data_IF_452250167882
#
_entry.id   IF_452250167882
#
_cell.length_a   1.000
_cell.length_b   1.000
_cell.length_c   1.000
_cell.angle_alpha   90.00
_cell.angle_beta   90.00
_cell.angle_gamma   90.00
#
_symmetry.space_group_name_H-M   'P 1'
#
loop_
_entity.id
_entity.type
_entity.pdbx_description
1 polymer ?
#
# COMPACT_ATOMS: atom_id res chain seq x y z
N UNK A 1 8.50 -13.47 -24.57
CA UNK A 1 8.31 -12.23 -23.58
C UNK A 1 7.67 -10.98 -24.28
N UNK A 2 6.71 -10.62 -23.68
CA UNK A 2 6.24 -9.78 -24.65
C UNK A 2 7.16 -8.47 -24.16
N UNK A 3 8.35 -7.47 -25.09
CA UNK A 3 8.30 -6.25 -25.00
C UNK A 3 7.77 -5.25 -26.10
N UNK A 4 7.13 -4.27 -24.91
CA UNK A 4 6.98 -2.88 -25.51
C UNK A 4 7.10 -1.88 -24.75
N UNK A 5 7.57 -1.23 -26.17
CA UNK A 5 8.96 0.10 -25.79
C UNK A 5 7.72 1.42 -25.46
N UNK A 6 6.62 1.22 -26.15
CA UNK A 6 5.65 2.62 -25.90
C UNK A 6 4.77 2.65 -25.31
N UNK A 7 4.16 1.39 -24.88
CA UNK A 7 3.25 0.98 -23.33
C UNK A 7 3.53 2.26 -22.67
N UNK A 8 2.71 2.85 -21.80
CA UNK A 8 2.99 3.78 -20.95
C UNK A 8 1.71 3.62 -20.01
N UNK A 9 0.55 2.99 -19.84
CA UNK A 9 -0.11 2.45 -19.51
C UNK A 9 -0.88 0.92 -19.52
N UNK A 10 -0.79 0.39 -18.25
CA UNK A 10 -1.04 -0.90 -18.34
C UNK A 10 -2.08 -1.26 -17.31
N UNK A 11 -3.71 -2.02 -17.53
CA UNK A 11 -4.31 -2.60 -16.68
C UNK A 11 -4.67 -4.12 -17.08
N UNK A 12 -4.20 -4.67 -15.86
CA UNK A 12 -4.51 -6.22 -15.75
C UNK A 12 -5.39 -6.42 -14.80
N UNK A 13 -6.03 -7.29 -14.85
CA UNK A 13 -7.38 -8.01 -14.07
C UNK A 13 -7.87 -9.20 -14.50
N UNK A 14 -7.72 -10.61 -13.23
CA UNK A 14 -7.24 -11.91 -13.78
C UNK A 14 -8.82 -11.80 -12.60
N UNK A 15 -9.79 -12.99 -12.74
CA UNK A 15 -10.83 -13.81 -12.29
C UNK A 15 -10.26 -14.73 -11.22
N UNK A 16 -10.51 -14.69 -10.02
CA UNK A 16 -10.07 -15.64 -8.96
C UNK A 16 -10.99 -16.99 -10.11
N UNK A 17 -10.08 -18.20 -10.55
CA UNK A 17 -10.68 -19.48 -11.38
C UNK A 17 -10.79 -20.61 -9.96
N UNK A 18 -11.66 -20.60 -9.47
CA UNK A 18 -11.68 -21.76 -8.33
C UNK A 18 -11.11 -22.41 -7.58
N UNK A 19 -10.46 -21.27 -6.54
CA UNK A 19 -9.08 -21.36 -5.98
C UNK A 19 -7.52 -20.78 -6.71
N UNK A 20 -7.34 -21.08 -7.63
CA UNK A 20 -5.86 -21.10 -7.78
C UNK A 20 -5.80 -19.63 -8.16
N UNK A 21 -5.04 -19.23 -7.98
CA UNK A 21 -4.42 -17.42 -7.76
C UNK A 21 -3.46 -17.34 -9.21
N UNK A 22 -3.62 -16.81 -9.86
CA UNK A 22 -3.00 -15.56 -11.16
C UNK A 22 -1.50 -15.15 -10.34
N UNK A 23 -0.29 -15.73 -10.75
CA UNK A 23 0.63 -14.94 -10.13
C UNK A 23 0.50 -13.91 -11.10
N UNK A 24 1.84 -12.62 -10.31
CA UNK A 24 2.03 -11.88 -11.43
C UNK A 24 3.62 -12.70 -11.70
N UNK A 25 3.37 -11.93 -12.83
CA UNK A 25 4.92 -12.19 -13.84
C UNK A 25 6.22 -11.83 -12.99
N UNK A 26 7.13 -12.47 -12.85
CA UNK A 26 8.61 -11.85 -12.12
C UNK A 26 9.31 -11.23 -13.35
N UNK A 27 8.85 -11.01 -14.16
CA UNK A 27 9.59 -9.84 -15.13
C UNK A 27 8.82 -9.67 -15.88
N UNK A 28 8.31 -8.22 -16.46
CA UNK A 28 7.93 -7.47 -17.65
C UNK A 28 8.96 -6.23 -17.97
N UNK A 29 9.24 -6.64 -19.52
CA UNK A 29 10.13 -5.38 -20.49
C UNK A 29 9.13 -4.54 -20.96
N UNK A 30 9.02 -3.47 -19.93
CA UNK A 30 8.08 -2.42 -20.36
C UNK A 30 8.48 -1.28 -19.94
N UNK A 31 9.83 -0.67 -20.34
CA UNK A 31 10.61 0.53 -19.94
C UNK A 31 10.08 1.98 -19.93
N UNK A 32 8.85 2.05 -21.01
CA UNK A 32 8.16 3.04 -20.99
C UNK A 32 6.93 3.16 -20.37
N UNK A 33 6.91 2.11 -18.87
CA UNK A 33 5.22 2.53 -18.08
C UNK A 33 5.32 3.39 -16.94
N UNK A 34 4.38 3.88 -17.28
CA UNK A 34 3.99 5.15 -16.29
C UNK A 34 3.18 4.77 -15.13
N UNK A 35 2.08 3.77 -15.75
CA UNK A 35 0.76 3.29 -15.14
C UNK A 35 0.58 2.22 -15.02
N UNK A 36 0.88 1.43 -13.77
CA UNK A 36 0.38 -0.13 -13.99
C UNK A 36 -1.07 -0.28 -12.90
N UNK A 37 -2.30 -0.65 -13.04
CA UNK A 37 -3.21 -1.32 -12.54
C UNK A 37 -3.33 -2.80 -12.45
N UNK A 38 -3.12 -3.12 -11.13
CA UNK A 38 -2.89 -4.92 -11.02
C UNK A 38 -4.76 -5.30 -10.10
N UNK A 39 -5.61 -6.08 -10.95
CA UNK A 39 -6.32 -6.90 -10.07
C UNK A 39 -6.75 -7.95 -10.28
N UNK A 40 -6.49 -8.54 -8.71
CA UNK A 40 -6.49 -9.89 -8.52
C UNK A 40 -5.39 -11.18 -8.67
N UNK A 41 -4.19 -10.13 -8.41
CA UNK A 41 -2.91 -11.02 -8.95
C UNK A 41 -1.80 -11.44 -7.58
N UNK A 42 -1.64 -12.61 -7.03
CA UNK A 42 -0.43 -12.89 -6.45
C UNK A 42 0.83 -12.82 -6.64
N UNK A 43 1.73 -12.09 -5.81
CA UNK A 43 3.01 -12.02 -5.29
C UNK A 43 3.63 -13.22 -5.33
N UNK A 44 4.90 -13.70 -5.66
CA UNK A 44 5.41 -14.77 -5.28
C UNK A 44 6.69 -13.87 -4.17
N UNK A 45 7.15 -14.98 -3.12
CA UNK A 45 7.95 -14.47 -2.38
C UNK A 45 9.65 -15.39 -2.95
N UNK A 46 10.36 -13.92 -2.80
CA UNK A 46 11.69 -14.40 -3.67
C UNK A 46 12.56 -14.90 -2.66
N UNK A 47 13.85 -15.26 -2.85
CA UNK A 47 14.66 -16.03 -1.37
C UNK A 47 14.59 -15.82 -0.44
N UNK A 48 14.03 -14.36 0.08
CA UNK A 48 14.72 -13.49 1.30
C UNK A 48 12.77 -13.26 1.71
N UNK A 49 12.47 -14.55 1.33
CA UNK A 49 10.90 -13.50 2.10
C UNK A 49 10.29 -12.82 2.05
N UNK A 50 10.82 -11.80 0.46
CA UNK A 50 10.22 -11.05 0.40
C UNK A 50 10.21 -10.99 -1.28
N UNK A 51 9.03 -10.46 -1.45
CA UNK A 51 8.24 -10.13 -2.69
C UNK A 51 8.33 -8.69 -3.39
N UNK A 52 9.39 -8.57 -4.19
CA UNK A 52 9.82 -7.44 -4.68
C UNK A 52 9.31 -7.55 -6.81
N UNK A 53 7.93 -7.28 -6.80
CA UNK A 53 7.67 -6.94 -8.30
C UNK A 53 7.96 -6.09 -9.09
N UNK A 54 8.10 -4.93 -8.64
CA UNK A 54 7.75 -3.61 -9.24
C UNK A 54 9.36 -2.93 -9.66
N UNK A 55 10.12 -3.64 -8.94
CA UNK A 55 12.06 -3.00 -8.90
C UNK A 55 12.24 -2.73 -10.85
N UNK A 56 11.72 -3.15 -11.40
CA UNK A 56 12.60 -3.42 -13.05
C UNK A 56 11.67 -1.94 -13.84
N UNK A 57 10.26 -1.15 -13.41
CA UNK A 57 9.63 -0.58 -14.08
C UNK A 57 10.31 1.08 -13.38
N UNK A 58 11.61 1.43 -14.01
CA UNK A 58 12.21 2.37 -13.87
C UNK A 58 11.50 4.01 -14.12
N UNK A 59 10.53 3.68 -14.89
CA UNK A 59 9.64 5.13 -15.26
C UNK A 59 8.14 5.08 -14.30
N UNK A 60 7.78 4.31 -13.58
CA UNK A 60 6.50 3.94 -12.85
C UNK A 60 6.42 5.21 -11.73
N UNK A 61 4.96 6.29 -12.35
CA UNK A 61 4.95 7.25 -11.18
C UNK A 61 3.80 6.52 -10.71
N UNK A 62 2.50 5.62 -11.14
CA UNK A 62 1.59 5.42 -10.81
C UNK A 62 1.37 3.65 -10.76
N UNK A 63 1.35 3.37 -9.54
CA UNK A 63 0.66 2.04 -8.67
C UNK A 63 -0.84 1.95 -8.32
N UNK A 64 -1.40 1.04 -8.95
CA UNK A 64 -2.65 0.99 -8.09
C UNK A 64 -2.89 -0.84 -8.13
N UNK A 65 -2.92 -1.26 -6.51
CA UNK A 65 -3.41 -2.64 -6.44
C UNK A 65 -4.55 -3.13 -5.86
N UNK A 66 -5.18 -3.78 -6.45
CA UNK A 66 -6.46 -4.01 -5.92
C UNK A 66 -6.92 -5.81 -5.63
N UNK A 67 -7.53 -6.11 -4.41
CA UNK A 67 -7.49 -7.62 -4.63
C UNK A 67 -6.63 -8.80 -4.41
N UNK A 68 -5.42 -7.91 -4.49
CA UNK A 68 -3.90 -9.07 -4.68
C UNK A 68 -4.04 -9.47 -3.47
N UNK A 69 -2.90 -10.71 -3.18
CA UNK A 69 -2.52 -11.43 -2.39
C UNK A 69 -1.08 -11.67 -2.12
N UNK A 70 -0.71 -12.22 -1.28
CA UNK A 70 1.01 -12.90 -1.31
C UNK A 70 0.97 -13.93 -1.05
N UNK A 71 1.74 -14.98 -1.74
CA UNK A 71 1.60 -16.62 -1.81
C UNK A 71 2.59 -17.02 -0.76
N UNK A 72 2.42 -16.89 0.70
CA UNK A 72 3.27 -17.29 1.98
C UNK A 72 3.09 -16.20 2.70
N UNK A 73 3.45 -16.49 4.03
CA UNK A 73 3.56 -15.20 5.03
C UNK A 73 5.19 -14.92 4.22
N UNK A 74 5.23 -13.36 4.32
CA UNK A 74 6.47 -12.51 4.52
C UNK A 74 6.11 -11.25 3.68
N UNK A 75 7.07 -10.36 3.39
CA UNK A 75 7.00 -9.06 2.90
C UNK A 75 6.73 -8.82 1.67
N UNK A 76 5.98 -8.03 1.21
CA UNK A 76 5.84 -6.83 -0.09
C UNK A 76 6.50 -5.77 -0.14
N UNK A 77 7.70 -5.61 -1.23
CA UNK A 77 8.48 -4.70 -1.06
C UNK A 77 8.10 -3.88 -2.03
N UNK A 78 7.58 -2.37 -1.84
CA UNK A 78 7.62 -1.74 -3.12
C UNK A 78 8.50 -1.05 -3.28
N UNK A 79 9.52 -0.91 -4.33
CA UNK A 79 10.99 -0.67 -4.07
C UNK A 79 10.78 0.68 -5.91
N UNK A 80 10.76 1.71 -5.95
CA UNK A 80 10.65 2.30 -7.21
C UNK A 80 11.07 4.03 -6.92
N UNK A 81 12.67 4.51 -7.47
CA UNK A 81 12.74 5.86 -7.08
C UNK A 81 11.77 7.17 -7.81
N UNK A 82 10.75 6.57 -8.91
CA UNK A 82 10.02 7.41 -9.93
C UNK A 82 8.99 7.18 -9.29
N UNK A 83 8.14 6.34 -8.19
CA UNK A 83 6.66 6.36 -7.84
C UNK A 83 6.36 7.38 -6.86
N UNK A 84 5.36 7.82 -7.68
CA UNK A 84 4.67 9.39 -6.77
C UNK A 84 3.07 8.87 -6.33
N UNK A 85 2.43 7.78 -6.69
CA UNK A 85 1.11 7.29 -6.74
C UNK A 85 1.15 5.86 -6.03
N UNK A 86 0.38 5.74 -5.07
CA UNK A 86 0.06 4.38 -4.61
C UNK A 86 -0.96 4.06 -4.37
N UNK A 87 -1.87 3.40 -4.88
CA UNK A 87 -3.00 3.04 -4.31
C UNK A 87 -2.91 1.30 -4.08
N UNK A 88 -3.49 1.45 -2.80
CA UNK A 88 -3.80 -0.12 -2.40
C UNK A 88 -4.70 -0.62 -1.76
N UNK A 89 -6.20 -1.34 -2.11
CA UNK A 89 -7.29 -1.73 -2.01
C UNK A 89 -6.70 -3.30 -1.88
N UNK A 90 -6.82 -3.69 -0.50
CA UNK A 90 -6.36 -5.13 -0.68
C UNK A 90 -7.11 -5.71 0.62
N UNK A 91 -7.24 -7.44 0.43
CA UNK A 91 -7.49 -7.91 1.27
C UNK A 91 -6.70 -9.29 2.02
N UNK A 92 -5.54 -8.61 1.97
CA UNK A 92 -4.16 -9.15 2.41
C UNK A 92 -4.57 -10.44 3.67
N UNK A 93 -4.73 -11.80 3.79
CA UNK A 93 -5.18 -12.63 4.93
C UNK A 93 -3.61 -13.31 5.54
N UNK A 94 -2.46 -12.93 4.92
CA UNK A 94 -1.63 -13.51 5.64
C UNK A 94 0.10 -13.01 5.07
N UNK A 95 0.13 -11.28 5.54
CA UNK A 95 1.49 -10.62 5.04
C UNK A 95 1.82 -9.98 6.35
N UNK A 96 3.29 -10.28 6.45
CA UNK A 96 3.57 -10.01 7.65
C UNK A 96 4.03 -8.66 7.88
N UNK A 97 4.69 -7.91 6.85
CA UNK A 97 4.41 -6.52 6.68
C UNK A 97 4.68 -6.26 5.22
N UNK A 98 5.19 -4.76 5.41
CA UNK A 98 4.69 -3.72 4.14
C UNK A 98 6.30 -3.35 4.14
N UNK A 99 6.83 -3.08 2.60
CA UNK A 99 8.24 -2.19 3.00
C UNK A 99 8.17 -0.99 1.79
N UNK A 100 8.14 0.32 2.18
CA UNK A 100 7.50 1.09 0.66
C UNK A 100 9.40 2.23 0.56
N UNK A 101 10.30 1.57 0.11
CA UNK A 101 11.21 1.96 -0.60
C UNK A 101 10.78 2.88 -2.05
N UNK A 102 10.60 3.87 -1.57
CA UNK A 102 9.86 5.35 -2.62
C UNK A 102 10.19 6.49 -2.24
N UNK A 103 11.28 6.74 -2.63
CA UNK A 103 11.80 8.28 -1.77
C UNK A 103 10.76 9.75 -2.81
N UNK A 104 10.10 9.14 -3.86
CA UNK A 104 9.22 10.12 -4.43
C UNK A 104 7.86 10.22 -4.13
N UNK A 105 7.27 8.99 -3.44
CA UNK A 105 6.41 8.83 -3.33
C UNK A 105 5.38 9.72 -2.52
N UNK A 106 4.54 11.18 -3.78
CA UNK A 106 3.51 11.98 -2.70
C UNK A 106 2.56 11.55 -2.15
N UNK A 107 1.69 10.72 -2.78
CA UNK A 107 0.33 10.33 -2.38
C UNK A 107 0.56 8.65 -1.98
N UNK A 108 -0.28 8.62 -1.01
CA UNK A 108 -0.47 6.70 -0.91
C UNK A 108 -1.43 6.94 -0.24
N UNK A 109 -2.79 5.83 -0.51
CA UNK A 109 -4.37 5.42 -0.27
C UNK A 109 -3.98 4.06 0.14
N UNK A 110 -4.52 3.95 1.21
CA UNK A 110 -4.71 2.26 1.56
C UNK A 110 -6.36 2.00 1.83
N UNK A 111 -7.10 0.96 1.79
CA UNK A 111 -8.48 0.37 1.76
C UNK A 111 -8.17 -0.61 2.36
N UNK A 112 -7.95 -1.46 3.25
CA UNK A 112 -8.42 -2.77 3.60
C UNK A 112 -8.26 -2.86 5.14
N UNK A 113 -7.74 -4.25 5.47
CA UNK A 113 -7.00 -4.81 6.51
C UNK A 113 -5.29 -4.32 6.38
N UNK A 114 -5.60 -3.34 7.92
CA UNK A 114 -3.54 -2.84 7.95
C UNK A 114 -2.55 -3.87 8.53
N UNK A 115 -1.59 -3.79 7.62
CA UNK A 115 -0.66 -5.03 8.05
C UNK A 115 0.85 -4.16 8.43
N UNK A 116 1.28 -4.83 9.45
CA UNK A 116 3.21 -3.94 9.78
C UNK A 116 3.62 -3.16 8.69
N UNK A 117 3.83 -1.72 8.57
CA UNK A 117 4.42 -1.00 8.29
C UNK A 117 6.15 -1.05 8.48
N UNK A 118 6.60 -1.86 7.63
CA UNK A 118 8.33 -1.71 8.00
C UNK A 118 9.29 -0.88 7.38
N UNK A 119 10.70 -0.25 7.89
CA UNK A 119 11.43 0.26 6.39
C UNK A 119 11.15 0.98 5.93
N UNK A 120 10.12 2.19 5.95
CA UNK A 120 9.52 2.89 4.96
C UNK A 120 10.53 3.91 4.90
N UNK A 121 10.86 4.21 3.46
CA UNK A 121 12.16 5.03 2.37
C UNK A 121 10.30 6.03 1.66
N UNK A 122 10.25 7.03 2.60
CA UNK A 122 8.77 8.16 1.94
C UNK A 122 8.75 9.88 2.42
N UNK A 123 10.08 10.01 1.89
CA UNK A 123 10.59 11.08 2.20
C UNK A 123 9.81 12.64 1.76
N UNK A 124 9.49 12.11 0.69
CA UNK A 124 8.42 12.89 -0.09
C UNK A 124 6.88 13.05 0.36
N UNK A 125 6.70 11.58 1.55
CA UNK A 125 5.09 11.58 1.32
C UNK A 125 4.31 12.75 1.81
N UNK A 126 3.23 12.99 1.09
CA UNK A 126 2.50 14.61 2.02
C UNK A 126 1.36 14.09 1.95
N UNK A 127 0.72 13.16 1.27
CA UNK A 127 -0.41 12.69 1.22
C UNK A 127 -1.13 11.35 1.36
N UNK A 128 -1.93 11.23 2.75
CA UNK A 128 -1.77 9.74 2.84
C UNK A 128 -3.48 9.59 3.47
N UNK A 129 -4.27 8.35 2.33
CA UNK A 129 -5.47 7.98 2.98
C UNK A 129 -6.04 6.98 3.07
N UNK A 130 -6.46 6.57 4.47
CA UNK A 130 -6.90 5.20 5.07
C UNK A 130 -7.40 5.02 5.04
N UNK A 131 -8.78 4.13 4.79
CA UNK A 131 -9.68 3.37 5.31
C UNK A 131 -9.48 1.84 5.98
N UNK A 132 -9.43 1.70 6.49
CA UNK A 132 -10.25 0.02 7.44
C UNK A 132 -11.41 -0.22 7.22
N UNK A 133 -11.52 -1.16 6.61
CA UNK A 133 -12.55 -2.12 6.58
C UNK A 133 -12.93 -3.14 7.23
N UNK A 134 -12.14 -3.28 8.38
CA UNK A 134 -12.48 -4.45 9.80
C UNK A 134 -11.73 -4.57 11.33
N UNK A 135 -12.09 -4.16 12.25
CA UNK A 135 -11.66 -4.04 13.48
C UNK A 135 -10.31 -5.13 13.39
N UNK A 136 -9.11 -4.69 12.98
CA UNK A 136 -7.79 -5.41 13.38
C UNK A 136 -7.01 -4.98 14.21
N UNK A 137 -6.04 -4.99 14.84
CA UNK A 137 -4.91 -5.43 15.77
C UNK A 137 -4.90 -3.32 15.68
N UNK A 138 -5.28 -2.40 16.83
CA UNK A 138 -5.14 -0.94 16.39
C UNK A 138 -3.90 -0.71 16.22
N UNK A 139 -2.97 -1.37 16.78
CA UNK A 139 -1.47 -1.66 16.73
C UNK A 139 -1.12 -1.26 15.72
N UNK A 140 -1.24 -2.03 14.08
CA UNK A 140 -1.09 -1.62 12.78
C UNK A 140 -1.23 -0.52 12.43
N UNK A 141 -2.38 0.39 12.73
CA UNK A 141 -2.66 2.08 12.25
C UNK A 141 -1.52 2.45 12.81
N UNK A 142 -1.37 2.55 14.03
CA UNK A 142 -0.05 3.33 15.19
C UNK A 142 0.94 3.07 14.42
N UNK A 143 1.65 1.68 14.09
CA UNK A 143 2.71 1.77 13.76
C UNK A 143 2.64 2.65 12.10
N UNK A 144 1.94 2.53 11.22
CA UNK A 144 1.74 3.50 10.57
C UNK A 144 1.93 4.72 10.42
N UNK A 145 1.36 5.10 11.22
CA UNK A 145 1.57 6.67 11.98
C UNK A 145 2.47 6.99 12.33
N UNK A 146 3.66 6.04 12.98
CA UNK A 146 5.13 6.25 13.77
C UNK A 146 6.00 6.27 11.88
N UNK A 147 5.70 5.48 11.45
CA UNK A 147 6.81 5.03 10.11
C UNK A 147 6.09 5.85 9.04
N UNK A 148 5.21 6.88 8.88
CA UNK A 148 4.67 7.70 8.07
C UNK A 148 4.78 9.33 8.30
N UNK A 149 6.35 9.76 8.70
CA UNK A 149 6.82 11.15 9.26
C UNK A 149 6.47 12.22 8.10
N UNK A 150 6.07 13.22 8.50
CA UNK A 150 5.83 15.10 7.56
C UNK A 150 4.94 14.58 6.54
N UNK A 151 3.69 14.07 6.99
CA UNK A 151 2.70 13.92 5.85
C UNK A 151 2.10 15.47 6.13
N UNK A 152 1.22 16.05 5.00
CA UNK A 152 1.03 17.22 5.38
C UNK A 152 -0.77 17.21 5.05
N UNK A 153 -1.21 16.50 4.70
CA UNK A 153 -2.97 15.51 4.70
C UNK A 153 -3.21 14.30 5.03
N UNK A 154 -4.32 14.02 5.86
CA UNK A 154 -3.98 12.75 6.54
C UNK A 154 -6.07 12.42 6.13
N UNK A 155 -6.44 11.55 5.43
CA UNK A 155 -7.71 11.21 5.03
C UNK A 155 -8.09 10.12 6.01
N UNK A 156 -9.16 10.16 7.31
CA UNK A 156 -9.37 8.67 7.41
C UNK A 156 -10.74 8.62 7.53
N UNK A 157 -11.64 7.78 7.93
CA UNK A 157 -12.81 7.28 7.84
C UNK A 157 -13.29 7.33 9.09
N UNK A 158 -14.63 7.63 9.92
CA UNK A 158 -14.89 7.58 11.01
C UNK A 158 -14.33 6.09 11.61
N UNK A 159 -14.74 4.63 10.88
CA UNK A 159 -14.05 3.72 11.51
C UNK A 159 -12.61 3.48 11.23
N UNK A 160 -11.46 3.95 11.04
CA UNK A 160 -10.87 4.04 10.69
C UNK A 160 -10.23 4.99 12.61
N UNK A 161 -10.91 6.21 12.54
CA UNK A 161 -10.55 6.53 13.57
C UNK A 161 -11.06 6.26 15.11
N UNK A 162 -12.00 5.38 15.53
CA UNK A 162 -12.70 4.71 16.27
C UNK A 162 -11.68 3.54 16.22
N UNK A 163 -10.97 2.98 15.21
CA UNK A 163 -9.87 1.47 15.50
C UNK A 163 -8.55 2.11 16.43
N UNK A 164 -8.64 3.80 15.84
CA UNK A 164 -7.00 4.59 16.64
C UNK A 164 -7.80 4.41 18.04
N UNK A 165 -8.74 5.07 18.38
CA UNK A 165 -9.16 5.51 19.78
C UNK A 165 -9.08 4.28 20.88
N UNK A 166 -9.30 2.98 20.46
CA UNK A 166 -9.17 1.73 21.05
C UNK A 166 -7.44 1.42 21.95
N UNK A 167 -6.48 2.18 21.39
CA UNK A 167 -5.10 2.58 21.74
C UNK A 167 -5.42 3.37 23.03
N UNK A 168 -4.92 2.51 24.15
CA UNK A 168 -4.80 3.45 25.56
C UNK A 168 -3.49 4.38 25.32
N UNK A 169 -3.55 6.02 25.73
CA UNK A 169 -2.88 6.71 25.95
C UNK A 169 -2.02 7.09 24.50
N UNK A 170 -2.89 6.86 23.18
CA UNK A 170 -2.63 7.25 21.50
C UNK A 170 -2.03 8.79 21.43
N UNK A 171 -2.55 9.75 22.40
CA UNK A 171 -2.30 11.32 22.20
C UNK A 171 -0.73 11.28 23.06
N UNK A 172 -0.46 10.62 24.49
CA UNK A 172 0.85 10.61 24.52
C UNK A 172 2.34 9.40 24.11
N UNK A 173 1.97 9.01 22.98
CA UNK A 173 2.71 8.30 22.01
C UNK A 173 3.23 9.47 21.01
N UNK A 174 4.25 9.55 21.10
CA UNK A 174 4.95 10.18 19.41
C UNK A 174 4.56 9.35 18.05
N UNK A 175 3.95 10.82 17.55
CA UNK A 175 3.13 10.40 15.99
C UNK A 175 4.02 11.35 14.82
N UNK A 176 5.27 11.03 14.26
CA UNK A 176 5.82 11.75 13.52
C UNK A 176 4.48 12.46 12.64
N UNK A 177 3.96 11.00 11.98
CA UNK A 177 2.94 11.64 11.10
C UNK A 177 1.98 13.13 11.19
N UNK A 178 1.49 13.45 12.14
CA UNK A 178 0.78 14.72 13.34
C UNK A 178 1.51 15.66 13.45
N UNK A 179 3.28 15.59 13.53
CA UNK A 179 3.86 17.09 13.91
C UNK A 179 3.78 17.72 12.64
N UNK A 180 3.58 17.71 10.95
CA UNK A 180 3.56 18.56 10.23
C UNK A 180 2.46 18.94 9.15
N UNK A 181 1.09 18.34 10.07
CA UNK A 181 -0.22 17.80 9.50
C UNK A 181 -0.85 19.45 9.01
N UNK A 182 -1.22 19.52 8.19
CA UNK A 182 -2.21 20.85 7.79
C UNK A 182 -3.27 20.82 7.60
N UNK A 183 -3.95 19.35 7.39
CA UNK A 183 -5.13 19.02 6.88
C UNK A 183 -5.42 17.62 7.60
N UNK A 184 -6.15 17.10 8.34
CA UNK A 184 -6.86 16.30 8.97
C UNK A 184 -8.18 16.35 8.54
N UNK A 185 -8.97 15.20 7.35
CA UNK A 185 -10.13 15.01 6.90
C UNK A 185 -10.64 13.69 6.99
N UNK A 186 -11.90 13.64 8.11
CA UNK A 186 -12.51 12.66 8.28
C UNK A 186 -14.21 11.99 7.84
N UNK A 187 -13.70 11.31 6.81
CA UNK A 187 -14.85 10.51 5.68
C UNK A 187 -16.22 10.17 7.06
N UNK A 188 -17.16 10.44 7.29
CA UNK A 188 -18.28 9.78 7.78
C UNK A 188 -18.86 8.77 6.89
N UNK A 189 -18.61 7.34 7.63
CA UNK A 189 -19.14 6.00 6.67
C UNK A 189 -20.18 5.88 7.89
N UNK A 190 -21.51 5.69 7.09
CA UNK A 190 -22.30 4.67 8.03
C UNK A 190 -22.07 3.27 8.06
N UNK A 191 -22.30 3.08 9.40
CA UNK A 191 -22.05 2.04 9.42
C UNK A 191 -23.57 1.24 9.12
N UNK A 192 -23.26 0.06 8.81
CA UNK A 192 -24.69 -0.29 7.35
C UNK A 192 -24.59 -1.39 9.07
N UNK A 193 -26.22 -1.40 9.73
CA UNK A 193 -26.69 -1.86 11.05
C UNK A 193 -27.14 -3.23 10.44
#
# INVERSE_FOLDING_TARGET
>A
MFSCHTLTHLKLSTYPNGGHETLFPKSFNLPALTSLQLESFGFCLGDNDRAEPFSTFNKLNSLIITNSTLSGAGTLCISSATLMNLTMYTRFRRLDSIELCTPSLCTFAFIGSPQKLSRSYVSSLKHVDIEINKVEPPLFLLNWLQELPDIKSLTVTSTTLQVLYLIPDLLKTDLPSLGNLKSLRVKMVKLSS
#
